data_IF_642791811810
#
_entry.id   IF_642791811810
#
_cell.length_a   1.000
_cell.length_b   1.000
_cell.length_c   1.000
_cell.angle_alpha   90.00
_cell.angle_beta   90.00
_cell.angle_gamma   90.00
#
_symmetry.space_group_name_H-M   'P 1'
#
loop_
_entity.id
_entity.type
_entity.pdbx_description
1 polymer ?
#
# COMPACT_ATOMS: atom_id res chain seq x y z
N UNK A 1 -15.13 -8.00 -0.69
CA UNK A 1 -15.67 -8.66 -2.23
C UNK A 1 -16.79 -9.78 -2.00
N UNK A 2 -16.00 -10.82 -0.85
CA UNK A 2 -16.99 -12.05 -0.90
C UNK A 2 -18.21 -11.73 -0.48
N UNK A 3 -18.73 -10.85 0.61
CA UNK A 3 -19.72 -11.41 1.24
C UNK A 3 -21.00 -11.13 0.31
N UNK A 4 -20.88 -9.69 -0.36
CA UNK A 4 -21.23 -9.35 -1.28
C UNK A 4 -21.92 -10.56 -2.53
N UNK A 5 -21.28 -11.35 -3.15
CA UNK A 5 -20.98 -12.79 -3.93
C UNK A 5 -22.14 -13.35 -3.14
N UNK A 6 -21.67 -13.92 -1.78
CA UNK A 6 -22.51 -14.75 -1.00
C UNK A 6 -23.87 -14.25 -0.75
N UNK A 7 -23.84 -13.43 -0.56
CA UNK A 7 -25.35 -12.86 -0.39
C UNK A 7 -26.28 -12.90 -1.72
N UNK A 8 -25.55 -12.18 -3.23
CA UNK A 8 -26.21 -12.79 -4.22
C UNK A 8 -26.54 -14.19 -4.18
N UNK A 9 -25.70 -14.80 -4.22
CA UNK A 9 -25.98 -16.21 -4.48
C UNK A 9 -26.96 -16.70 -3.70
N UNK A 10 -27.14 -16.75 -2.19
CA UNK A 10 -27.83 -17.31 -1.79
C UNK A 10 -29.44 -16.65 -2.16
N UNK A 11 -29.45 -15.36 -2.37
CA UNK A 11 -30.63 -14.60 -2.72
C UNK A 11 -31.70 -15.30 -3.78
N UNK A 12 -30.38 -15.64 -4.88
CA UNK A 12 -30.36 -16.70 -6.23
C UNK A 12 -31.47 -17.82 -6.11
N UNK A 13 -30.45 -18.33 -4.97
CA UNK A 13 -30.96 -19.81 -4.48
C UNK A 13 -32.35 -19.87 -4.14
N UNK A 14 -32.77 -18.84 -3.24
CA UNK A 14 -34.59 -18.77 -2.77
C UNK A 14 -34.99 -18.51 -4.00
N UNK A 15 -34.71 -17.47 -5.08
CA UNK A 15 -35.73 -17.72 -6.35
C UNK A 15 -35.50 -19.38 -7.60
N UNK A 16 -35.13 -19.46 -6.81
CA UNK A 16 -34.89 -21.51 -7.74
C UNK A 16 -33.58 -21.79 -8.49
N UNK A 17 -32.67 -20.42 -8.36
CA UNK A 17 -32.06 -20.18 -9.50
C UNK A 17 -30.26 -20.55 -8.69
N UNK A 18 -30.09 -21.63 -8.49
CA UNK A 18 -28.97 -22.39 -8.72
C UNK A 18 -27.69 -22.33 -9.35
N UNK A 19 -26.66 -21.91 -9.17
CA UNK A 19 -25.20 -22.11 -10.14
C UNK A 19 -24.35 -23.03 -9.29
N UNK A 20 -23.80 -24.06 -10.37
CA UNK A 20 -23.11 -24.84 -10.47
C UNK A 20 -21.52 -24.54 -10.04
N UNK A 21 -21.00 -24.97 -9.13
CA UNK A 21 -19.61 -24.56 -8.77
C UNK A 21 -18.59 -23.87 -10.02
N UNK A 22 -18.38 -24.53 -11.07
CA UNK A 22 -17.80 -23.96 -12.19
C UNK A 22 -18.41 -22.77 -12.72
N UNK A 23 -19.73 -22.13 -12.28
CA UNK A 23 -20.28 -21.14 -12.87
C UNK A 23 -20.02 -20.01 -12.13
N UNK A 24 -20.28 -20.56 -10.63
CA UNK A 24 -19.88 -19.54 -9.79
C UNK A 24 -17.91 -18.78 -9.79
N UNK A 25 -17.30 -20.42 -9.92
CA UNK A 25 -15.94 -19.56 -10.00
C UNK A 25 -15.61 -18.51 -11.29
N UNK A 26 -16.09 -19.01 -12.34
CA UNK A 26 -15.98 -17.92 -14.05
C UNK A 26 -16.59 -16.83 -13.67
N UNK A 27 -17.64 -16.75 -12.45
CA UNK A 27 -18.32 -15.09 -12.48
C UNK A 27 -17.97 -14.62 -11.52
N UNK A 28 -16.98 -14.93 -10.44
CA UNK A 28 -15.60 -14.45 -9.37
C UNK A 28 -14.81 -13.88 -10.33
N UNK A 29 -14.06 -15.07 -11.18
CA UNK A 29 -12.94 -14.17 -12.13
C UNK A 29 -13.37 -13.18 -13.19
N UNK A 30 -14.32 -13.41 -13.62
CA UNK A 30 -14.69 -12.23 -14.33
C UNK A 30 -15.42 -10.83 -13.58
N UNK A 31 -15.27 -11.09 -12.17
CA UNK A 31 -15.87 -9.42 -11.73
C UNK A 31 -14.75 -9.24 -10.83
N UNK A 32 -13.32 -9.41 -11.29
CA UNK A 32 -12.39 -9.15 -10.28
C UNK A 32 -12.01 -7.51 -11.04
N UNK A 33 -11.15 -7.03 -10.65
CA UNK A 33 -10.86 -5.27 -11.15
C UNK A 33 -9.98 -6.02 -12.19
N UNK A 34 -9.54 -4.99 -13.03
CA UNK A 34 -8.35 -4.91 -13.97
C UNK A 34 -6.86 -5.65 -14.20
N UNK A 35 -6.42 -4.92 -12.76
CA UNK A 35 -5.52 -5.26 -11.99
C UNK A 35 -5.43 -6.65 -11.36
N UNK A 36 -6.36 -7.10 -11.09
CA UNK A 36 -5.82 -8.84 -11.26
C UNK A 36 -5.96 -9.39 -12.21
N UNK A 37 -5.94 -8.88 -13.60
CA UNK A 37 -6.03 -9.85 -14.48
C UNK A 37 -4.31 -10.84 -14.75
N UNK A 38 -3.64 -10.55 -13.91
CA UNK A 38 -2.23 -11.51 -14.49
C UNK A 38 -2.67 -12.44 -13.36
N UNK A 39 -3.16 -12.43 -12.17
CA UNK A 39 -3.62 -13.35 -11.67
C UNK A 39 -4.77 -14.47 -11.60
N UNK A 40 -5.69 -13.58 -12.27
CA UNK A 40 -6.44 -14.84 -13.00
C UNK A 40 -6.27 -15.07 -14.38
N UNK A 41 -5.21 -15.03 -15.11
CA UNK A 41 -4.76 -15.36 -16.12
C UNK A 41 -3.82 -16.81 -15.36
N UNK A 42 -2.99 -16.25 -14.51
CA UNK A 42 -2.16 -17.64 -14.01
C UNK A 42 -3.01 -18.50 -13.56
N UNK A 43 -4.34 -18.22 -12.92
CA UNK A 43 -5.03 -19.26 -12.37
C UNK A 43 -6.10 -20.52 -13.35
N UNK A 44 -6.34 -19.64 -14.58
CA UNK A 44 -6.74 -19.80 -15.44
C UNK A 44 -5.83 -21.19 -16.10
N UNK A 45 -3.86 -20.49 -16.47
CA UNK A 45 -3.59 -21.12 -17.15
C UNK A 45 -3.36 -22.83 -16.29
N UNK A 46 -2.95 -22.83 -14.82
CA UNK A 46 -2.60 -23.80 -13.83
C UNK A 46 -3.52 -24.79 -13.33
N UNK A 47 -4.97 -23.89 -13.60
CA UNK A 47 -5.80 -24.76 -12.76
C UNK A 47 -7.21 -25.54 -13.72
N UNK A 48 -7.92 -26.28 -13.72
CA UNK A 48 -9.06 -26.60 -14.76
C UNK A 48 -10.04 -25.83 -13.37
N UNK A 49 -10.83 -25.14 -14.46
CA UNK A 49 -11.99 -23.79 -13.53
C UNK A 49 -13.31 -24.79 -13.59
N UNK A 50 -13.43 -26.18 -13.91
CA UNK A 50 -14.47 -26.97 -13.84
C UNK A 50 -14.59 -27.96 -12.78
N UNK A 51 -13.52 -28.00 -12.17
CA UNK A 51 -13.37 -28.92 -10.80
C UNK A 51 -12.29 -28.02 -9.68
N UNK A 52 -12.10 -26.70 -10.29
CA UNK A 52 -11.74 -25.95 -9.08
C UNK A 52 -12.70 -26.06 -7.90
N UNK A 53 -12.21 -26.43 -6.43
CA UNK A 53 -13.33 -25.93 -5.73
C UNK A 53 -13.13 -24.25 -5.20
N UNK A 54 -14.66 -23.79 -4.43
CA UNK A 54 -14.83 -22.43 -4.86
C UNK A 54 -13.86 -21.51 -3.48
N UNK A 55 -13.78 -22.89 -2.49
CA UNK A 55 -12.86 -22.40 -1.61
C UNK A 55 -11.45 -22.43 -1.58
N UNK A 56 -11.21 -22.94 -2.30
CA UNK A 56 -9.79 -23.21 -2.69
C UNK A 56 -9.49 -21.76 -3.73
N UNK A 57 -10.32 -21.46 -4.22
CA UNK A 57 -10.04 -20.20 -5.31
C UNK A 57 -9.95 -19.04 -4.46
N UNK A 58 -11.26 -18.77 -3.95
CA UNK A 58 -11.79 -17.78 -2.97
C UNK A 58 -10.15 -17.44 -1.81
N UNK A 59 -9.36 -18.86 -1.28
CA UNK A 59 -8.33 -18.45 -0.22
C UNK A 59 -7.47 -17.71 -1.18
N UNK A 60 -7.02 -18.52 -2.43
CA UNK A 60 -6.26 -17.72 -3.12
C UNK A 60 -6.54 -16.19 -3.61
N UNK A 61 -7.39 -15.84 -4.19
CA UNK A 61 -7.61 -14.31 -4.03
C UNK A 61 -7.66 -13.93 -2.68
N UNK A 62 -8.17 -14.33 -1.48
CA UNK A 62 -7.77 -13.62 0.11
C UNK A 62 -6.48 -13.30 0.29
N UNK A 63 -5.72 -14.55 -0.32
CA UNK A 63 -4.44 -14.62 0.48
C UNK A 63 -3.43 -13.21 -0.57
N UNK A 64 -3.95 -12.97 -2.06
CA UNK A 64 -3.18 -12.20 -3.10
C UNK A 64 -3.56 -10.93 -2.82
N UNK A 65 -4.86 -10.86 -2.16
CA UNK A 65 -5.45 -9.15 -1.68
C UNK A 65 -4.56 -8.63 -0.49
N UNK A 66 -4.41 -9.77 0.57
CA UNK A 66 -3.39 -9.56 1.46
C UNK A 66 -1.80 -9.11 1.13
N UNK A 67 -1.77 -9.73 0.05
CA UNK A 67 -0.10 -9.37 -0.28
C UNK A 67 0.12 -7.91 -1.03
N UNK A 68 -1.11 -7.69 -2.06
CA UNK A 68 -0.84 -6.15 -2.45
C UNK A 68 -1.12 -5.29 -1.34
N UNK A 69 -1.95 -5.24 -0.61
CA UNK A 69 -1.94 -4.46 0.61
C UNK A 69 -0.63 -4.06 1.18
N UNK A 70 -0.13 -5.11 1.62
CA UNK A 70 1.09 -4.90 2.56
C UNK A 70 2.38 -4.01 1.24
N UNK A 71 1.96 -4.73 0.18
CA UNK A 71 3.03 -3.86 -0.55
C UNK A 71 2.96 -2.25 -0.90
N UNK A 72 1.77 -1.90 -0.86
CA UNK A 72 0.83 -0.47 -0.49
C UNK A 72 1.50 0.26 0.43
N UNK A 73 1.62 -0.51 1.81
CA UNK A 73 2.38 0.42 2.93
C UNK A 73 3.67 0.57 2.71
N UNK A 74 4.18 -0.84 2.11
CA UNK A 74 5.93 -0.23 2.07
C UNK A 74 6.23 0.49 1.05
N UNK A 75 5.57 0.43 -0.24
CA UNK A 75 5.50 1.59 -1.42
C UNK A 75 5.57 2.59 -0.79
N UNK A 76 4.32 3.47 0.31
CA UNK A 76 3.84 4.42 1.08
C UNK A 76 4.93 4.85 1.77
N UNK A 77 5.97 3.77 2.29
CA UNK A 77 6.81 4.67 3.77
C UNK A 77 7.98 5.07 2.49
N UNK A 78 8.10 4.19 1.50
CA UNK A 78 8.98 4.28 0.52
C UNK A 78 9.14 5.93 -0.04
N UNK A 79 7.50 6.18 -0.71
CA UNK A 79 7.28 7.28 -1.34
C UNK A 79 7.67 8.41 -0.22
N UNK A 80 6.78 8.27 0.96
CA UNK A 80 7.25 9.54 1.97
C UNK A 80 8.55 9.72 2.84
N UNK A 81 9.28 8.40 2.59
CA UNK A 81 10.88 8.70 2.64
C UNK A 81 11.85 9.30 1.22
N UNK A 82 11.34 8.84 0.05
CA UNK A 82 11.68 9.87 -1.44
C UNK A 82 11.59 11.66 -1.23
N UNK A 83 9.97 11.80 -0.33
CA UNK A 83 9.39 12.82 -0.51
C UNK A 83 10.38 13.94 0.84
N UNK A 84 10.61 12.67 2.05
CA UNK A 84 11.50 13.46 2.81
C UNK A 84 12.90 14.30 2.31
N UNK A 85 14.01 13.58 0.91
CA UNK A 85 15.08 13.67 0.47
C UNK A 85 14.61 14.99 -0.56
N UNK A 86 13.53 15.09 -1.00
CA UNK A 86 13.47 16.17 -1.65
C UNK A 86 13.64 17.45 -1.13
N UNK A 87 13.53 17.62 -0.05
CA UNK A 87 13.53 19.23 1.13
C UNK A 87 15.13 19.29 1.72
N UNK A 88 16.01 18.45 1.04
CA UNK A 88 17.06 18.83 1.64
C UNK A 88 18.42 19.00 0.48
N UNK A 89 18.12 19.46 -0.52
CA UNK A 89 18.26 19.90 -1.63
C UNK A 89 18.80 21.79 -1.13
N UNK A 90 19.84 22.27 0.14
CA UNK A 90 20.55 23.39 -0.06
C UNK A 90 21.49 22.89 0.74
N UNK A 91 22.73 22.53 0.47
CA UNK A 91 23.82 22.41 1.16
C UNK A 91 24.56 21.12 1.41
N UNK A 92 25.01 19.97 0.61
CA UNK A 92 26.62 20.10 0.80
C UNK A 92 26.63 20.04 -0.67
N UNK A 93 27.77 20.73 -1.24
CA UNK A 93 28.60 20.83 -1.97
C UNK A 93 29.76 19.84 -1.37
N UNK A 94 30.50 19.29 -2.04
CA UNK A 94 32.58 18.11 -1.49
C UNK A 94 33.16 18.62 -0.84
N UNK A 95 33.55 18.11 0.21
CA UNK A 95 35.07 17.91 0.04
C UNK A 95 35.45 17.38 1.53
N UNK A 96 36.37 16.79 1.68
CA UNK A 96 37.27 16.35 2.59
C UNK A 96 37.87 17.06 3.43
N UNK A 97 37.64 16.95 4.44
CA UNK A 97 38.44 17.70 6.18
C UNK A 97 38.32 18.97 6.52
N UNK A 98 37.93 19.16 7.63
CA UNK A 98 38.92 19.98 8.60
C UNK A 98 37.31 21.52 8.95
N UNK A 99 35.98 21.14 8.77
CA UNK A 99 34.94 22.36 8.92
C UNK A 99 34.16 22.03 10.04
N UNK A 100 34.31 21.24 10.59
CA UNK A 100 32.77 20.58 11.57
C UNK A 100 32.37 21.85 12.51
N UNK A 101 33.90 22.87 12.94
CA UNK A 101 33.39 23.21 14.32
C UNK A 101 32.61 24.64 13.81
N UNK A 102 32.97 25.08 12.72
CA UNK A 102 32.56 26.37 11.97
C UNK A 102 30.64 26.20 11.91
N UNK A 103 30.56 24.91 11.53
CA UNK A 103 29.54 24.86 11.16
C UNK A 103 28.70 24.45 12.76
N UNK A 104 28.75 23.80 13.44
CA UNK A 104 28.41 24.03 14.81
C UNK A 104 28.60 25.11 15.49
N UNK A 105 29.44 26.16 15.32
CA UNK A 105 29.53 27.78 15.74
C UNK A 105 28.32 28.46 15.83
N UNK A 106 28.29 28.49 13.72
CA UNK A 106 27.21 28.79 13.28
C UNK A 106 25.62 28.15 13.56
N UNK A 107 25.47 26.86 14.01
CA UNK A 107 24.69 26.46 14.92
C UNK A 107 24.29 26.81 15.74
N UNK A 108 25.35 27.06 16.93
CA UNK A 108 25.00 27.17 18.31
C UNK A 108 24.82 28.68 18.32
N UNK A 109 24.81 29.70 17.15
CA UNK A 109 25.04 31.23 16.96
C UNK A 109 23.44 31.32 17.01
N UNK A 110 23.02 31.08 16.44
CA UNK A 110 21.95 30.68 15.20
C UNK A 110 20.58 30.14 17.04
N UNK A 111 20.83 29.03 17.38
CA UNK A 111 20.12 28.99 18.33
C UNK A 111 19.99 29.85 19.57
N UNK A 112 21.20 30.63 19.67
CA UNK A 112 21.56 31.32 21.13
C UNK A 112 20.63 32.64 20.80
N UNK A 113 20.61 32.88 19.63
CA UNK A 113 19.86 34.20 18.96
C UNK A 113 18.40 33.67 19.41
N UNK A 114 17.79 32.96 18.91
CA UNK A 114 16.81 32.46 18.91
C UNK A 114 15.96 32.23 20.38
N UNK A 115 17.08 31.88 21.15
CA UNK A 115 16.69 31.69 22.75
C UNK A 115 16.34 33.70 23.22
N UNK A 116 17.23 34.29 22.85
CA UNK A 116 17.25 35.82 22.88
C UNK A 116 16.26 36.29 22.91
N UNK A 117 15.94 36.04 21.53
CA UNK A 117 14.41 36.20 20.58
C UNK A 117 12.94 36.35 21.78
N UNK A 118 12.89 34.53 21.98
CA UNK A 118 11.76 34.36 22.71
C UNK A 118 11.80 35.18 24.24
N UNK A 119 12.92 35.48 25.06
CA UNK A 119 13.24 36.26 25.92
C UNK A 119 12.41 37.75 26.33
N UNK A 120 12.50 38.22 24.52
CA UNK A 120 11.26 39.34 24.74
C UNK A 120 10.27 39.10 24.49
N UNK A 121 9.39 38.08 24.55
CA UNK A 121 8.00 37.87 24.21
C UNK A 121 7.32 36.85 25.34
N UNK A 122 8.14 37.09 26.48
CA UNK A 122 7.47 36.60 27.91
C UNK A 122 7.50 37.25 28.66
N UNK A 123 7.14 38.64 28.61
CA UNK A 123 7.28 39.45 29.93
C UNK A 123 6.07 39.99 29.71
N UNK A 124 5.00 39.93 29.97
CA UNK A 124 3.55 40.49 30.38
C UNK A 124 2.21 39.60 31.58
#
# INVERSE_FOLDING_TARGET
MFSRFTNIINALQVLDKTYSNSEMVRKILRCLPRYWIPKVTAIEKAKNLNVLPLEDLLGSLMTHEFSIQKKDDDEEKEKKKKNIVALKSSLTEDSEDDDDDEELALITRKFKKFLASKKMFGGK
#
